data_IF_576690462316
#
_entry.id   IF_576690462316
#
_cell.length_a   1.000
_cell.length_b   1.000
_cell.length_c   1.000
_cell.angle_alpha   90.00
_cell.angle_beta   90.00
_cell.angle_gamma   90.00
#
_symmetry.space_group_name_H-M   'P 1'
#
loop_
_entity.id
_entity.type
_entity.pdbx_description
1 polymer ?
#
# COMPACT_ATOMS: atom_id res chain seq x y z
N UNK A 1 -72.12 -14.20 -62.39
CA UNK A 1 -71.13 -15.50 -62.02
C UNK A 1 -69.91 -14.89 -60.80
N UNK A 2 -70.12 -15.10 -60.08
CA UNK A 2 -69.23 -14.65 -58.95
C UNK A 2 -69.14 -15.69 -57.87
N UNK A 3 -68.20 -16.26 -57.24
CA UNK A 3 -68.11 -16.75 -56.08
C UNK A 3 -67.71 -18.48 -56.77
N UNK A 4 -66.41 -18.36 -56.89
CA UNK A 4 -65.75 -20.20 -56.39
C UNK A 4 -64.61 -20.01 -56.33
N UNK A 5 -63.40 -19.41 -55.52
CA UNK A 5 -62.05 -19.42 -55.93
C UNK A 5 -61.32 -18.28 -54.55
N UNK A 6 -61.96 -18.59 -53.48
CA UNK A 6 -61.77 -17.77 -52.08
C UNK A 6 -61.70 -18.85 -51.20
N UNK A 7 -61.82 -19.84 -51.21
CA UNK A 7 -62.29 -20.67 -50.04
C UNK A 7 -61.04 -22.14 -49.35
N UNK A 8 -60.18 -22.19 -50.87
CA UNK A 8 -59.44 -23.33 -50.96
C UNK A 8 -57.36 -22.78 -50.69
N UNK A 9 -57.26 -21.49 -50.77
CA UNK A 9 -56.36 -20.86 -50.45
C UNK A 9 -56.08 -20.49 -48.72
N UNK A 10 -57.32 -20.22 -48.42
CA UNK A 10 -57.11 -19.90 -46.51
C UNK A 10 -56.53 -21.01 -45.73
N UNK A 11 -57.43 -22.05 -46.44
CA UNK A 11 -57.03 -23.65 -45.12
C UNK A 11 -55.43 -23.92 -45.26
N UNK A 12 -54.61 -23.61 -46.56
CA UNK A 12 -53.43 -24.11 -46.28
C UNK A 12 -52.28 -22.98 -45.57
N UNK A 13 -52.49 -22.07 -45.66
CA UNK A 13 -51.95 -20.84 -44.63
C UNK A 13 -51.97 -21.18 -43.83
N UNK A 14 -53.26 -21.03 -43.22
CA UNK A 14 -53.56 -21.66 -41.54
C UNK A 14 -53.03 -22.73 -40.87
N UNK A 15 -52.33 -23.95 -41.89
CA UNK A 15 -51.62 -25.03 -41.24
C UNK A 15 -50.30 -25.09 -41.24
N UNK A 16 -49.69 -24.75 -42.35
CA UNK A 16 -48.28 -23.93 -42.18
C UNK A 16 -47.61 -22.99 -41.17
N UNK A 17 -48.27 -22.36 -40.80
CA UNK A 17 -48.03 -21.18 -39.99
C UNK A 17 -48.41 -22.06 -38.15
N UNK A 18 -49.16 -23.32 -38.09
CA UNK A 18 -49.71 -23.56 -37.10
C UNK A 18 -48.29 -24.37 -36.61
N UNK A 19 -47.94 -25.22 -37.87
CA UNK A 19 -46.55 -26.06 -37.73
C UNK A 19 -45.02 -24.99 -37.76
N UNK A 20 -44.93 -23.83 -38.04
CA UNK A 20 -44.17 -23.60 -37.56
C UNK A 20 -44.20 -22.50 -36.01
N UNK A 21 -45.12 -22.54 -35.45
CA UNK A 21 -45.38 -21.85 -34.40
C UNK A 21 -44.94 -23.20 -33.61
N UNK A 22 -45.17 -24.47 -33.44
CA UNK A 22 -45.08 -26.03 -32.94
C UNK A 22 -43.70 -26.31 -32.79
N UNK A 23 -43.08 -26.01 -34.08
CA UNK A 23 -41.53 -26.36 -34.27
C UNK A 23 -41.14 -25.53 -33.73
N UNK A 24 -40.89 -24.50 -32.80
CA UNK A 24 -40.16 -22.91 -32.63
C UNK A 24 -39.84 -23.30 -30.90
N UNK A 25 -40.90 -24.25 -29.98
CA UNK A 25 -41.04 -24.37 -28.96
C UNK A 25 -40.27 -25.54 -28.71
N UNK A 26 -39.15 -26.03 -29.16
CA UNK A 26 -38.45 -26.99 -28.64
C UNK A 26 -37.12 -27.30 -28.51
N UNK A 27 -36.37 -26.33 -28.71
CA UNK A 27 -34.94 -26.22 -28.85
C UNK A 27 -34.36 -24.87 -28.64
N UNK A 28 -34.83 -24.24 -26.86
CA UNK A 28 -34.12 -24.32 -25.80
C UNK A 28 -34.20 -24.37 -24.20
N UNK A 29 -34.15 -25.62 -23.99
CA UNK A 29 -33.53 -25.70 -22.59
C UNK A 29 -32.23 -25.36 -22.18
N UNK A 30 -31.89 -24.09 -21.95
CA UNK A 30 -30.94 -23.94 -21.15
C UNK A 30 -30.86 -23.64 -20.20
N UNK A 31 -30.45 -24.91 -19.40
CA UNK A 31 -30.33 -24.41 -17.64
C UNK A 31 -29.72 -23.14 -17.23
N UNK A 32 -31.18 -22.51 -17.16
CA UNK A 32 -30.51 -21.10 -16.54
C UNK A 32 -30.41 -21.71 -15.08
N UNK A 33 -28.98 -22.29 -14.79
CA UNK A 33 -28.30 -21.83 -13.20
C UNK A 33 -28.95 -20.80 -13.03
N UNK A 34 -29.87 -20.48 -12.01
CA UNK A 34 -29.83 -18.50 -10.87
C UNK A 34 -28.53 -18.64 -10.74
N UNK A 35 -27.64 -17.65 -11.40
CA UNK A 35 -26.44 -17.21 -10.80
C UNK A 35 -26.86 -15.87 -9.59
N UNK A 36 -26.64 -16.82 -8.58
CA UNK A 36 -26.53 -16.54 -7.38
C UNK A 36 -25.66 -15.47 -7.55
N UNK A 37 -24.78 -14.49 -7.92
CA UNK A 37 -23.54 -13.83 -7.78
C UNK A 37 -23.45 -12.02 -7.68
N UNK A 38 -24.49 -11.97 -6.25
CA UNK A 38 -24.44 -10.33 -6.25
C UNK A 38 -24.56 -10.01 -4.39
N UNK A 39 -24.53 -11.38 -3.94
CA UNK A 39 -24.55 -11.10 -2.33
C UNK A 39 -22.53 -11.33 -1.98
N UNK A 40 -22.09 -11.82 -2.60
CA UNK A 40 -20.62 -13.08 -1.96
C UNK A 40 -19.76 -11.40 -2.04
N UNK A 41 -18.99 -11.22 -3.29
CA UNK A 41 -18.35 -10.27 -3.91
C UNK A 41 -18.79 -8.85 -3.36
N UNK A 42 -19.28 -8.32 -2.87
CA UNK A 42 -19.86 -6.92 -2.04
C UNK A 42 -19.23 -6.89 -1.17
N UNK A 43 -19.17 -7.89 0.03
CA UNK A 43 -19.17 -7.52 1.53
C UNK A 43 -17.75 -7.80 1.47
N UNK A 44 -16.71 -8.77 0.88
CA UNK A 44 -15.42 -8.80 1.02
C UNK A 44 -14.60 -7.55 0.46
N UNK A 45 -14.88 -6.40 0.07
CA UNK A 45 -14.78 -5.35 -0.85
C UNK A 45 -15.00 -4.29 0.74
N UNK A 46 -15.81 -4.30 1.44
CA UNK A 46 -16.58 -3.41 2.52
C UNK A 46 -15.62 -3.56 3.73
N UNK A 47 -15.56 -4.99 3.98
CA UNK A 47 -14.52 -4.78 5.03
C UNK A 47 -13.00 -4.28 5.18
N UNK A 48 -12.72 -4.79 3.91
CA UNK A 48 -11.39 -4.34 2.98
C UNK A 48 -11.12 -2.98 2.90
N UNK A 49 -12.11 -1.99 3.01
CA UNK A 49 -12.11 -0.18 3.03
C UNK A 49 -12.46 0.56 3.99
N UNK A 50 -11.49 1.42 4.80
CA UNK A 50 -10.96 1.97 5.77
C UNK A 50 -11.93 3.37 5.33
N UNK A 51 -12.83 4.32 6.45
CA UNK A 51 -12.84 5.19 5.98
C UNK A 51 -12.17 6.05 6.17
N UNK A 52 -11.78 7.52 5.51
CA UNK A 52 -10.99 8.28 6.06
C UNK A 52 -11.64 9.31 6.37
N UNK A 53 -11.12 9.76 7.42
CA UNK A 53 -11.80 11.32 7.92
C UNK A 53 -10.75 12.22 8.63
N UNK A 54 -10.95 13.16 8.47
CA UNK A 54 -10.62 14.52 9.96
C UNK A 54 -11.07 14.84 10.55
N UNK A 55 -10.12 14.31 11.91
CA UNK A 55 -10.54 14.47 13.22
C UNK A 55 -10.26 16.01 13.77
N UNK A 56 -11.71 16.88 13.90
CA UNK A 56 -11.87 18.09 14.87
C UNK A 56 -11.37 17.91 15.85
N UNK A 57 -10.51 18.80 16.16
CA UNK A 57 -9.75 19.14 18.16
C UNK A 57 -10.95 19.25 19.24
N UNK A 58 -12.46 18.96 18.43
CA UNK A 58 -13.49 18.85 19.71
C UNK A 58 -13.97 17.72 19.57
N UNK A 59 -13.08 16.21 18.85
CA UNK A 59 -13.46 15.19 18.84
C UNK A 59 -14.60 14.48 17.70
N UNK A 60 -15.46 14.93 17.05
CA UNK A 60 -15.95 15.02 15.77
C UNK A 60 -15.01 14.62 14.36
N UNK A 61 -15.65 14.00 13.51
CA UNK A 61 -15.23 13.46 12.29
C UNK A 61 -15.91 14.51 11.35
N UNK A 62 -14.83 14.77 10.38
CA UNK A 62 -15.50 14.99 9.03
C UNK A 62 -15.02 14.36 7.28
N UNK A 63 -15.88 14.24 6.92
CA UNK A 63 -16.05 13.44 5.48
C UNK A 63 -14.55 14.29 4.70
N UNK A 64 -13.98 13.36 4.28
CA UNK A 64 -13.08 13.14 3.79
C UNK A 64 -13.24 12.81 2.15
N UNK A 65 -13.27 13.92 0.82
CA UNK A 65 -13.39 14.03 -0.35
C UNK A 65 -12.46 14.11 -1.28
N UNK A 66 -12.53 13.30 -2.51
CA UNK A 66 -12.03 13.97 -3.41
C UNK A 66 -12.84 14.63 -4.71
N UNK A 67 -11.92 15.89 -4.63
CA UNK A 67 -13.33 17.05 -5.40
C UNK A 67 -12.65 17.40 -6.98
N UNK A 68 -12.99 17.41 -8.20
CA UNK A 68 -13.36 17.47 -9.25
C UNK A 68 -12.79 18.83 -9.45
N UNK A 69 -12.47 19.58 -10.48
CA UNK A 69 -13.05 21.04 -11.10
C UNK A 69 -14.14 21.77 -10.73
N UNK A 70 -15.35 20.56 -11.42
CA UNK A 70 -16.96 20.87 -10.97
C UNK A 70 -17.28 20.54 -9.99
N UNK A 71 -16.69 20.54 -8.81
CA UNK A 71 -17.29 20.36 -7.39
C UNK A 71 -17.57 19.30 -7.10
N UNK A 72 -18.18 18.48 -8.38
CA UNK A 72 -18.29 16.93 -7.99
C UNK A 72 -17.55 16.17 -6.81
N UNK A 73 -17.89 15.79 -5.88
CA UNK A 73 -17.11 14.62 -4.51
C UNK A 73 -17.63 13.39 -5.11
N UNK A 74 -16.06 13.00 -4.40
CA UNK A 74 -15.91 11.26 -4.62
C UNK A 74 -15.64 10.70 -3.26
N UNK A 75 -15.25 9.25 -3.01
CA UNK A 75 -14.82 8.61 -1.77
C UNK A 75 -13.67 8.91 -1.32
N UNK A 76 -12.82 9.16 -0.63
CA UNK A 76 -11.77 8.68 -0.28
C UNK A 76 -11.57 7.17 0.75
N UNK A 77 -11.05 6.51 0.55
CA UNK A 77 -10.68 5.26 1.41
C UNK A 77 -9.29 4.64 1.72
N UNK A 78 -8.92 4.18 2.54
CA UNK A 78 -7.71 3.15 2.95
C UNK A 78 -8.24 1.86 2.36
N UNK A 79 -7.24 0.99 1.45
CA UNK A 79 -7.67 0.19 0.91
C UNK A 79 -6.91 -1.39 1.47
N UNK A 80 -7.31 -2.13 2.68
CA UNK A 80 -6.58 -3.02 3.12
C UNK A 80 -6.62 -4.32 2.00
N UNK A 81 -5.62 -4.56 1.75
CA UNK A 81 -5.12 -5.57 1.06
C UNK A 81 -4.75 -6.67 1.85
N UNK A 82 -5.69 -7.59 2.23
CA UNK A 82 -5.66 -8.77 2.91
C UNK A 82 -5.76 -8.88 4.21
N UNK A 83 -5.49 -9.43 5.12
CA UNK A 83 -5.03 -9.06 6.61
C UNK A 83 -4.52 -7.85 6.95
N UNK A 84 -3.81 -7.88 6.12
CA UNK A 84 -2.43 -6.23 6.20
C UNK A 84 -3.05 -5.00 6.72
N UNK A 85 -3.03 -4.64 7.85
CA UNK A 85 -3.51 -3.27 8.37
C UNK A 85 -2.20 -1.83 8.53
N UNK A 86 -0.94 -2.85 8.40
CA UNK A 86 0.16 -1.49 8.77
C UNK A 86 0.40 -0.80 7.74
N UNK A 87 0.00 -0.89 6.48
CA UNK A 87 0.43 -0.16 5.53
C UNK A 87 -0.66 -0.18 4.10
N UNK A 88 -1.59 1.13 4.10
CA UNK A 88 -2.75 0.78 3.28
C UNK A 88 -2.50 1.75 2.70
N UNK A 89 -3.15 1.50 0.93
CA UNK A 89 -3.06 2.47 0.06
C UNK A 89 -4.37 3.18 0.69
N UNK A 90 -4.03 4.57 0.14
CA UNK A 90 -4.97 5.73 0.29
C UNK A 90 -5.76 6.15 -0.95
N UNK A 91 -6.70 5.72 -1.53
CA UNK A 91 -6.99 6.09 -3.02
C UNK A 91 -8.33 7.12 -2.73
N UNK A 92 -8.72 7.40 -3.94
CA UNK A 92 -9.78 8.25 -4.16
C UNK A 92 -10.67 7.06 -5.40
N UNK A 93 -12.18 6.90 -4.76
CA UNK A 93 -12.98 5.76 -5.84
C UNK A 93 -13.99 6.89 -6.74
N UNK A 94 -13.07 6.94 -8.04
CA UNK A 94 -13.90 7.94 -9.36
C UNK A 94 -14.71 7.14 -9.90
N UNK A 95 -15.46 7.16 -10.36
CA UNK A 95 -16.63 6.20 -11.79
C UNK A 95 -15.97 4.56 -11.29
N UNK A 96 -15.85 4.14 -10.61
CA UNK A 96 -15.23 2.82 -9.75
C UNK A 96 -13.76 2.72 -10.49
N UNK A 97 -12.90 3.70 -10.24
CA UNK A 97 -11.67 3.28 -10.67
C UNK A 97 -10.83 4.15 -9.48
N UNK A 98 -9.68 3.32 -9.11
CA UNK A 98 -9.23 3.94 -7.62
C UNK A 98 -7.69 4.55 -8.23
N UNK A 99 -8.31 5.80 -8.22
CA UNK A 99 -7.16 6.81 -8.11
C UNK A 99 -6.34 7.32 -6.81
N UNK A 100 -5.11 6.53 -7.32
CA UNK A 100 -3.75 6.76 -6.11
C UNK A 100 -3.82 8.67 -5.84
N UNK A 101 -3.57 8.93 -3.89
CA UNK A 101 -3.49 9.68 -3.42
C UNK A 101 -2.29 10.25 -3.22
N UNK A 102 -1.68 11.32 -3.27
CA UNK A 102 -0.39 11.83 -3.57
C UNK A 102 -0.32 12.85 -3.08
N UNK A 103 0.83 13.48 -2.27
CA UNK A 103 1.45 14.69 -2.32
C UNK A 103 2.44 15.35 -3.24
N UNK A 104 2.12 16.60 -3.51
CA UNK A 104 2.90 16.59 -5.09
C UNK A 104 3.76 18.11 -4.43
N UNK A 105 5.35 17.91 -5.44
CA UNK A 105 6.05 19.18 -5.42
C UNK A 105 5.35 20.60 -4.99
N UNK A 106 5.77 21.59 -4.21
CA UNK A 106 5.32 22.53 -4.43
C UNK A 106 5.88 23.34 -3.72
N UNK A 107 6.56 24.56 -4.36
CA UNK A 107 7.59 25.72 -3.81
C UNK A 107 7.18 26.70 -2.18
N UNK A 108 5.47 26.76 -2.00
CA UNK A 108 4.62 27.07 -1.03
C UNK A 108 5.00 26.12 0.75
N UNK A 109 4.75 27.01 1.58
CA UNK A 109 4.59 26.42 2.95
C UNK A 109 3.97 25.17 2.94
N UNK A 110 2.94 25.13 2.48
CA UNK A 110 2.52 23.22 2.33
C UNK A 110 1.94 23.27 1.12
N UNK A 111 2.29 21.65 1.12
CA UNK A 111 2.40 20.32 -0.27
C UNK A 111 0.56 20.37 -0.42
N UNK A 112 0.31 20.19 -2.12
CA UNK A 112 -0.54 20.47 -1.92
C UNK A 112 -1.23 18.22 -1.74
N UNK A 113 -2.40 17.92 -1.26
CA UNK A 113 -2.57 16.32 -1.42
C UNK A 113 -3.54 16.22 -2.60
N UNK A 114 -3.19 15.82 -3.81
CA UNK A 114 -4.54 15.50 -4.66
C UNK A 114 -4.06 14.07 -5.50
N UNK A 115 -5.72 13.72 -5.62
CA UNK A 115 -5.62 12.01 -5.99
C UNK A 115 -5.44 12.13 -7.61
N UNK A 116 -4.28 11.76 -8.18
CA UNK A 116 -3.69 11.64 -9.75
C UNK A 116 -4.36 10.59 -10.33
N UNK A 117 -5.30 10.72 -11.80
CA UNK A 117 -5.37 9.33 -12.33
C UNK A 117 -4.52 9.17 -13.71
N UNK A 118 -4.85 8.00 -14.54
CA UNK A 118 -3.97 7.57 -15.15
C UNK A 118 -3.63 8.42 -16.64
N UNK A 119 -4.78 9.48 -16.79
CA UNK A 119 -4.54 10.47 -17.96
C UNK A 119 -3.67 11.93 -17.50
N UNK A 120 -3.27 12.15 -15.82
CA UNK A 120 -2.98 13.08 -15.19
C UNK A 120 -4.32 14.14 -14.98
N UNK A 121 -5.57 13.80 -14.61
CA UNK A 121 -6.60 14.36 -14.22
C UNK A 121 -6.49 14.66 -12.85
N UNK A 122 -6.14 15.45 -12.19
CA UNK A 122 -6.00 15.72 -10.64
C UNK A 122 -7.51 16.47 -9.47
N UNK A 123 -7.62 15.59 -8.67
CA UNK A 123 -8.81 15.81 -8.18
C UNK A 123 -8.01 16.27 -6.76
N UNK A 124 -8.87 17.33 -6.06
CA UNK A 124 -8.35 17.88 -4.92
C UNK A 124 -8.96 17.47 -3.42
N UNK A 125 -7.91 16.64 -2.75
CA UNK A 125 -8.65 16.09 -1.47
C UNK A 125 -8.92 17.27 -0.57
N UNK A 126 -9.82 17.17 0.31
CA UNK A 126 -10.71 18.22 0.84
C UNK A 126 -11.50 17.41 1.97
N UNK A 127 -11.69 18.10 3.06
CA UNK A 127 -12.49 17.88 4.31
C UNK A 127 -13.78 18.23 4.36
N UNK A 128 -15.28 17.98 4.60
CA UNK A 128 -16.12 18.78 4.35
C UNK A 128 -17.06 18.47 5.70
N UNK A 129 -17.50 19.71 6.33
CA UNK A 129 -17.73 19.63 7.07
C UNK A 129 -19.08 20.07 6.81
N UNK A 130 -20.08 20.00 8.49
CA UNK A 130 -21.33 19.73 8.37
C UNK A 130 -22.24 20.74 7.80
N UNK A 131 -21.38 21.67 7.51
CA UNK A 131 -21.77 22.95 6.63
C UNK A 131 -21.73 23.05 5.50
N UNK A 132 -20.90 22.30 5.21
CA UNK A 132 -20.79 21.51 3.59
C UNK A 132 -18.94 22.86 3.40
N UNK A 133 -18.70 23.14 3.97
CA UNK A 133 -17.25 23.96 3.89
C UNK A 133 -16.32 23.27 3.52
N UNK A 134 -15.16 23.63 2.54
CA UNK A 134 -14.42 22.63 1.88
C UNK A 134 -12.91 22.82 2.48
N UNK A 135 -12.49 22.14 3.37
CA UNK A 135 -10.82 22.58 3.68
C UNK A 135 -10.00 21.28 3.26
N UNK A 136 -9.03 22.41 2.73
CA UNK A 136 -7.77 21.54 1.92
C UNK A 136 -7.09 20.63 2.85
N UNK A 137 -6.78 19.66 2.41
CA UNK A 137 -5.55 18.68 2.89
C UNK A 137 -3.95 18.94 2.01
N UNK A 138 -2.93 19.19 3.23
CA UNK A 138 -2.06 19.68 2.86
C UNK A 138 -0.70 18.91 3.46
N UNK A 139 0.21 18.52 3.16
CA UNK A 139 1.63 18.16 3.98
C UNK A 139 2.14 19.16 4.49
N UNK A 140 2.32 19.29 5.67
CA UNK A 140 2.47 20.38 6.62
C UNK A 140 3.99 20.20 7.27
N UNK A 141 4.38 19.04 7.49
CA UNK A 141 5.93 18.84 7.96
C UNK A 141 6.26 17.32 7.32
N UNK A 142 7.56 17.43 7.52
CA UNK A 142 8.51 16.39 7.56
C UNK A 142 9.30 15.63 8.23
N UNK A 143 9.13 14.36 8.83
CA UNK A 143 10.11 14.30 9.60
C UNK A 143 10.80 12.49 9.22
N UNK A 144 12.00 12.49 8.74
CA UNK A 144 12.53 11.67 8.09
C UNK A 144 11.57 10.90 6.54
N UNK A 145 11.27 9.82 6.43
CA UNK A 145 10.33 9.13 5.44
C UNK A 145 8.94 9.86 5.64
N UNK A 146 8.33 10.40 6.52
CA UNK A 146 6.86 10.80 7.41
C UNK A 146 6.49 12.08 6.88
N UNK A 147 5.47 12.32 5.87
CA UNK A 147 5.17 13.61 5.48
C UNK A 147 3.81 13.87 6.38
N UNK A 148 3.36 14.84 7.74
CA UNK A 148 2.89 14.92 8.37
C UNK A 148 1.39 15.57 7.24
N UNK A 149 0.26 14.77 7.36
CA UNK A 149 -1.24 15.37 6.66
C UNK A 149 -1.90 15.88 7.27
N UNK A 150 -2.95 17.03 6.98
CA UNK A 150 -3.22 17.84 7.71
C UNK A 150 -4.50 18.39 7.28
N UNK A 151 -5.76 18.40 7.59
CA UNK A 151 -6.88 19.69 7.07
C UNK A 151 -6.29 21.25 7.47
N UNK A 152 -6.28 21.96 6.58
CA UNK A 152 -5.61 23.33 7.34
C UNK A 152 -6.80 24.24 6.55
N UNK A 153 -7.21 24.88 7.73
CA UNK A 153 -8.72 26.06 7.69
C UNK A 153 -7.78 27.20 7.37
N UNK A 154 -8.56 27.99 7.00
CA UNK A 154 -8.16 29.78 6.84
C UNK A 154 -7.31 30.24 7.97
N UNK A 155 -7.90 30.13 9.12
CA UNK A 155 -7.51 30.01 10.80
C UNK A 155 -5.92 30.04 10.93
N UNK A 156 -5.40 28.58 9.62
CA UNK A 156 -4.84 27.77 10.60
C UNK A 156 -4.42 26.65 11.25
N UNK A 157 -5.89 26.33 11.78
CA UNK A 157 -6.19 25.20 12.48
C UNK A 157 -5.49 24.00 11.53
N UNK A 158 -4.93 23.20 12.04
CA UNK A 158 -4.98 21.77 11.69
C UNK A 158 -5.50 20.33 12.29
N UNK A 159 -6.44 19.54 11.86
CA UNK A 159 -7.14 18.86 11.78
C UNK A 159 -6.37 17.28 11.62
N UNK A 160 -6.15 16.43 12.16
CA UNK A 160 -5.51 15.28 11.91
C UNK A 160 -6.38 14.22 11.06
N UNK A 161 -6.07 13.31 9.54
CA UNK A 161 -6.42 12.52 9.09
C UNK A 161 -6.10 11.20 9.58
N UNK A 162 -7.26 11.03 9.40
CA UNK A 162 -7.22 9.19 10.15
C UNK A 162 -8.05 8.59 8.81
N UNK A 163 -6.90 6.81 9.18
CA UNK A 163 -8.30 5.54 8.35
C UNK A 163 -8.57 5.31 9.48
N UNK A 164 -10.15 4.63 9.01
CA UNK A 164 -10.90 4.30 10.36
C UNK A 164 -11.60 2.67 9.92
N UNK A 165 -11.11 1.56 10.11
CA UNK A 165 -11.77 0.79 9.86
C UNK A 165 -13.45 0.30 10.18
N UNK A 166 -14.62 -0.89 9.65
CA UNK A 166 -14.82 -1.29 10.01
C UNK A 166 -15.34 -1.32 11.38
N UNK A 167 -14.76 -2.10 12.19
CA UNK A 167 -14.50 -2.51 13.35
C UNK A 167 -13.92 -1.36 14.38
N UNK A 168 -13.37 0.26 13.86
CA UNK A 168 -13.10 1.13 15.21
C UNK A 168 -11.77 0.95 15.49
N UNK A 169 -10.71 -0.10 13.99
CA UNK A 169 -9.25 0.61 14.62
C UNK A 169 -9.08 1.14 13.74
N UNK A 170 -8.06 2.29 14.10
CA UNK A 170 -7.51 3.63 13.73
C UNK A 170 -5.91 3.84 13.46
N UNK A 171 -5.89 3.79 11.97
CA UNK A 171 -4.60 4.56 11.24
C UNK A 171 -4.25 5.83 10.73
N UNK A 172 -2.98 6.39 11.40
CA UNK A 172 -2.86 7.62 10.32
C UNK A 172 -2.66 7.73 9.14
N UNK A 173 -3.09 8.89 8.54
CA UNK A 173 -2.81 9.13 7.17
C UNK A 173 -1.86 10.15 6.91
N UNK A 174 -0.67 9.42 6.50
CA UNK A 174 0.90 9.96 5.92
C UNK A 174 1.34 9.86 4.85
N UNK A 175 1.71 10.86 4.31
CA UNK A 175 3.11 10.91 3.30
C UNK A 175 3.97 9.92 3.60
N UNK A 176 4.67 9.33 2.83
CA UNK A 176 5.64 8.46 3.01
C UNK A 176 6.50 8.90 1.45
N UNK A 177 8.03 8.77 2.06
CA UNK A 177 9.33 9.28 1.46
C UNK A 177 9.88 7.97 1.38
N UNK A 178 10.70 7.74 -0.22
CA UNK A 178 11.57 6.84 0.11
C UNK A 178 12.66 6.98 -0.76
N UNK A 179 12.66 8.33 -1.22
CA UNK A 179 13.90 8.47 -1.66
C UNK A 179 14.21 10.16 -0.33
N UNK A 180 15.72 10.51 -0.46
CA UNK A 180 16.11 11.47 0.45
C UNK A 180 15.31 12.68 0.02
N UNK A 181 15.25 12.74 -1.59
CA UNK A 181 14.97 14.01 -2.73
C UNK A 181 13.77 14.48 -2.52
N UNK A 182 13.54 15.78 -2.82
CA UNK A 182 12.17 16.12 -2.93
C UNK A 182 11.25 15.46 -4.10
N UNK A 183 12.01 15.09 -5.25
CA UNK A 183 11.39 14.57 -5.94
C UNK A 183 11.38 13.09 -5.71
N UNK A 184 10.20 12.35 -6.04
CA UNK A 184 10.25 11.11 -5.43
C UNK A 184 9.90 10.24 -6.82
N UNK A 185 8.84 11.27 -8.15
CA UNK A 185 8.59 10.77 -9.22
C UNK A 185 8.01 11.29 -9.87
N UNK A 186 8.25 11.52 -11.41
CA UNK A 186 7.00 12.41 -11.97
C UNK A 186 5.76 11.20 -12.80
N UNK A 187 4.41 11.88 -13.13
CA UNK A 187 3.31 11.27 -13.02
C UNK A 187 2.94 11.80 -14.16
N UNK A 188 2.89 11.51 -15.61
CA UNK A 188 2.20 12.42 -16.85
C UNK A 188 2.12 13.77 -16.46
N UNK A 189 3.43 14.12 -16.36
CA UNK A 189 4.45 15.76 -15.96
C UNK A 189 3.89 16.39 -14.61
N UNK A 190 3.20 15.35 -13.91
CA UNK A 190 3.04 15.67 -12.24
C UNK A 190 4.27 15.35 -11.65
N UNK A 191 4.85 16.12 -10.91
CA UNK A 191 5.85 15.81 -9.78
C UNK A 191 5.28 15.60 -8.41
N UNK A 192 5.75 14.34 -8.24
CA UNK A 192 5.02 13.62 -6.75
C UNK A 192 6.26 14.03 -5.77
N UNK A 193 5.74 14.77 -4.95
CA UNK A 193 6.36 14.71 -3.57
C UNK A 193 6.93 13.41 -2.27
N UNK A 194 5.16 12.72 -2.06
CA UNK A 194 4.96 11.49 -1.08
C UNK A 194 4.36 10.50 -1.78
N UNK A 195 4.37 9.45 -1.58
CA UNK A 195 3.11 8.96 -1.42
C UNK A 195 1.80 8.57 -0.20
N UNK A 196 0.76 8.67 -0.74
CA UNK A 196 -0.15 9.11 0.50
C UNK A 196 -0.27 7.27 1.06
N UNK A 197 -0.39 7.17 2.62
CA UNK A 197 -0.35 5.44 2.91
C UNK A 197 -1.23 5.71 4.26
N UNK A 198 -2.07 4.63 4.99
CA UNK A 198 -2.35 4.58 6.09
C UNK A 198 -2.19 3.96 7.10
N UNK A 199 -1.06 4.03 8.23
CA UNK A 199 -0.46 3.03 8.59
C UNK A 199 -0.91 3.51 10.64
N UNK A 200 -0.10 2.81 11.10
CA UNK A 200 -0.19 2.70 13.18
C UNK A 200 0.03 4.08 13.31
N UNK A 201 -0.72 4.58 14.37
CA UNK A 201 -0.16 5.61 15.24
C UNK A 201 0.59 5.19 16.05
N UNK A 202 1.97 5.94 16.02
CA UNK A 202 3.15 5.67 16.62
C UNK A 202 2.73 7.26 17.42
N UNK A 203 3.81 7.39 18.75
CA UNK A 203 4.05 8.53 19.64
C UNK A 203 5.13 9.34 18.71
N UNK A 204 4.79 10.21 18.95
CA UNK A 204 5.70 11.60 18.98
C UNK A 204 7.06 11.37 19.69
N UNK A 205 8.46 10.63 19.48
CA UNK A 205 9.33 10.61 20.36
C UNK A 205 10.41 11.79 19.90
N UNK A 206 11.09 12.71 21.02
CA UNK A 206 11.83 13.50 20.13
C UNK A 206 12.99 13.25 19.83
N UNK A 207 13.97 11.95 20.01
CA UNK A 207 14.86 11.65 19.78
C UNK A 207 15.55 10.96 18.49
N UNK A 208 16.62 10.75 18.35
CA UNK A 208 16.98 9.90 17.00
C UNK A 208 17.56 8.85 17.84
N UNK A 209 17.61 7.40 17.20
CA UNK A 209 17.52 6.10 17.13
C UNK A 209 18.38 5.26 16.53
N UNK A 210 19.54 4.77 17.21
CA UNK A 210 20.02 3.38 16.04
C UNK A 210 19.02 1.71 16.63
N UNK A 211 18.17 1.20 15.81
CA UNK A 211 17.31 0.05 16.41
C UNK A 211 18.48 -0.88 16.09
N UNK A 212 18.74 -2.10 16.79
CA UNK A 212 19.11 -3.47 16.26
C UNK A 212 18.26 -4.27 15.31
N UNK A 213 18.79 -4.50 14.71
CA UNK A 213 18.28 -5.36 13.54
C UNK A 213 18.88 -7.10 14.16
N UNK A 214 17.83 -7.79 14.50
CA UNK A 214 17.83 -9.67 14.80
C UNK A 214 16.89 -10.29 14.60
N UNK A 215 17.30 -11.40 14.52
CA UNK A 215 16.45 -12.28 14.45
C UNK A 215 16.16 -12.96 15.63
N UNK A 216 15.08 -13.41 16.14
CA UNK A 216 13.82 -13.59 16.90
C UNK A 216 13.74 -15.35 17.32
N UNK A 217 14.75 -16.00 18.17
CA UNK A 217 14.12 -16.97 18.05
C UNK A 217 12.97 -17.16 19.15
N UNK A 218 11.86 -18.77 19.10
CA UNK A 218 11.04 -18.79 19.57
C UNK A 218 11.09 -18.81 21.26
N UNK A 219 12.05 -19.04 21.63
CA UNK A 219 12.45 -19.21 22.78
C UNK A 219 13.45 -18.21 23.36
N UNK A 220 13.49 -17.10 22.52
CA UNK A 220 13.42 -15.16 23.06
C UNK A 220 14.98 -15.06 23.05
N UNK A 221 15.66 -15.90 22.30
CA UNK A 221 17.51 -15.91 22.00
C UNK A 221 17.21 -14.88 21.01
N UNK A 222 17.81 -13.72 20.65
CA UNK A 222 18.39 -13.05 19.53
C UNK A 222 19.63 -13.62 19.09
N UNK A 223 19.27 -13.35 17.68
CA UNK A 223 20.26 -13.68 15.79
C UNK A 223 20.52 -12.48 15.71
N UNK A 224 22.17 -12.54 15.38
CA UNK A 224 22.93 -11.15 15.10
C UNK A 224 22.27 -11.38 13.10
N UNK A 225 22.07 -10.40 12.76
CA UNK A 225 22.27 -10.35 10.92
C UNK A 225 22.75 -8.99 10.63
N UNK A 226 23.33 -9.73 9.98
CA UNK A 226 24.75 -8.38 9.53
C UNK A 226 24.62 -8.80 7.84
N UNK A 227 25.56 -8.00 7.34
CA UNK A 227 25.96 -7.63 5.12
C UNK A 227 26.75 -7.99 5.70
N UNK A 228 27.17 -8.91 3.69
CA UNK A 228 28.79 -9.58 3.70
C UNK A 228 28.70 -9.36 2.42
N UNK A 229 29.93 -9.05 2.00
CA UNK A 229 30.69 -8.67 0.87
C UNK A 229 30.76 -9.64 0.10
N UNK A 230 31.21 -9.61 -0.93
CA UNK A 230 31.79 -10.49 -1.41
C UNK A 230 33.30 -11.26 -1.00
N UNK A 231 33.69 -10.37 -0.35
CA UNK A 231 35.25 -10.95 0.56
C UNK A 231 34.90 -11.18 1.54
N UNK A 232 33.87 -11.38 2.61
CA UNK A 232 33.27 -12.14 3.76
C UNK A 232 33.73 -10.99 4.59
N UNK A 233 33.66 -9.65 4.51
CA UNK A 233 33.74 -8.48 5.21
C UNK A 233 32.32 -8.23 6.20
N UNK A 234 32.15 -8.11 7.30
CA UNK A 234 31.02 -8.20 7.34
C UNK A 234 30.41 -6.65 7.88
N UNK A 235 29.62 -5.88 8.03
CA UNK A 235 28.84 -4.77 8.32
C UNK A 235 27.59 -4.71 8.87
N UNK A 236 27.30 -3.83 10.48
CA UNK A 236 26.41 -3.88 10.65
C UNK A 236 25.39 -3.60 10.11
N UNK A 237 23.68 -3.95 10.65
CA UNK A 237 22.41 -3.28 9.63
C UNK A 237 21.80 -2.48 11.08
N UNK A 238 21.15 -1.75 10.89
CA UNK A 238 20.24 -0.93 11.65
C UNK A 238 18.62 -0.12 11.23
N UNK A 239 18.10 -0.38 12.19
CA UNK A 239 16.64 0.54 11.48
C UNK A 239 17.09 2.18 12.19
N UNK A 240 16.68 3.60 11.32
CA UNK A 240 17.77 4.34 11.68
C UNK A 240 15.75 5.51 11.85
N UNK A 241 15.35 5.84 13.17
CA UNK A 241 14.39 6.38 13.48
C UNK A 241 15.37 8.18 13.56
N UNK A 242 14.66 8.75 12.96
CA UNK A 242 14.37 10.03 12.26
C UNK A 242 13.50 11.25 13.46
N UNK A 243 13.65 11.61 14.34
CA UNK A 243 12.48 12.47 15.22
C UNK A 243 11.31 11.26 15.68
N UNK A 244 10.74 11.90 15.26
CA UNK A 244 9.18 11.07 15.30
C UNK A 244 8.62 9.87 14.31
N UNK A 245 9.73 9.65 13.43
CA UNK A 245 9.25 8.70 12.34
C UNK A 245 9.35 7.58 13.45
N UNK A 246 8.12 6.65 13.86
CA UNK A 246 8.40 5.78 14.77
C UNK A 246 8.04 4.25 13.63
N UNK A 247 6.76 4.93 12.84
CA UNK A 247 5.85 4.15 12.33
C UNK A 247 6.61 3.15 10.92
N UNK A 248 7.61 3.72 10.47
CA UNK A 248 8.01 2.96 9.23
C UNK A 248 9.88 3.96 9.06
N UNK A 249 10.53 2.80 10.13
CA UNK A 249 12.22 3.24 10.05
C UNK A 249 12.75 2.78 8.77
N UNK A 250 13.83 3.25 8.20
CA UNK A 250 15.05 2.75 7.20
C UNK A 250 15.93 2.13 7.70
N UNK A 251 15.90 0.68 6.94
CA UNK A 251 16.61 -0.27 7.30
C UNK A 251 18.31 -0.41 6.22
N UNK A 252 19.26 0.20 7.05
CA UNK A 252 20.79 0.59 6.65
C UNK A 252 21.45 -0.40 6.58
N UNK A 253 22.28 -0.53 6.06
CA UNK A 253 23.80 -1.33 6.08
C UNK A 253 24.89 0.04 6.35
N UNK A 254 25.77 -0.03 7.82
CA UNK A 254 26.61 0.92 7.84
C UNK A 254 27.74 0.02 7.96
N UNK A 255 28.38 0.77 6.00
CA UNK A 255 29.48 0.35 5.30
C UNK A 255 30.92 0.86 6.13
N UNK A 256 31.10 2.09 6.51
CA UNK A 256 31.73 2.76 6.92
C UNK A 256 31.45 3.77 7.95
N UNK A 257 32.20 4.76 8.30
CA UNK A 257 31.83 6.01 9.19
C UNK A 257 30.80 7.44 8.12
N UNK A 258 30.62 7.26 7.47
CA UNK A 258 30.61 8.37 5.95
C UNK A 258 29.10 7.11 4.67
N UNK A 259 29.51 6.27 5.19
CA UNK A 259 28.65 5.48 4.17
C UNK A 259 27.48 4.56 4.75
N UNK A 260 26.25 4.87 3.86
CA UNK A 260 25.12 4.18 4.38
C UNK A 260 24.26 3.14 3.13
N UNK A 261 24.45 1.31 3.22
CA UNK A 261 23.69 1.37 2.02
C UNK A 261 22.20 1.33 2.23
N UNK A 262 21.74 1.00 1.50
CA UNK A 262 20.12 0.46 1.72
C UNK A 262 19.78 -0.79 1.13
N UNK A 263 19.24 -1.29 2.05
CA UNK A 263 19.02 -2.30 2.11
C UNK A 263 17.07 -2.53 1.30
N UNK A 264 17.16 -4.01 0.21
CA UNK A 264 16.66 -3.89 -0.51
C UNK A 264 15.91 -5.37 -0.74
N UNK A 265 14.54 -5.85 -1.16
CA UNK A 265 14.37 -6.85 -2.14
C UNK A 265 14.19 -6.94 -3.57
N UNK A 266 15.21 -8.10 -4.12
CA UNK A 266 15.73 -7.77 -5.65
C UNK A 266 14.85 -8.54 -6.08
N UNK A 267 14.28 -8.10 -7.51
CA UNK A 267 13.12 -8.18 -8.15
C UNK A 267 13.77 -9.61 -8.94
N UNK A 268 12.56 -11.16 -8.50
CA UNK A 268 13.31 -12.02 -8.74
C UNK A 268 11.71 -12.76 -9.44
N UNK A 269 11.84 -13.63 -10.08
CA UNK A 269 10.52 -14.81 -10.44
C UNK A 269 10.36 -15.31 -9.41
N UNK A 270 11.05 -16.12 -8.72
CA UNK A 270 11.09 -16.67 -7.81
C UNK A 270 10.16 -16.89 -6.12
N UNK A 271 10.06 -17.51 -5.88
CA UNK A 271 8.48 -17.14 -4.79
C UNK A 271 9.31 -16.71 -3.64
N UNK A 272 10.68 -16.94 -3.39
CA UNK A 272 11.41 -15.99 -2.34
C UNK A 272 12.18 -15.31 -2.54
N UNK A 273 12.22 -14.18 -2.41
CA UNK A 273 12.39 -12.82 -2.88
C UNK A 273 13.73 -12.77 -2.00
N UNK A 274 15.18 -12.49 -2.73
CA UNK A 274 16.69 -12.11 -1.73
C UNK A 274 16.54 -10.69 -1.24
N UNK A 275 16.68 -10.69 -0.27
CA UNK A 275 17.11 -8.78 0.28
C UNK A 275 18.81 -8.79 0.27
N UNK A 276 19.47 -7.92 0.28
CA UNK A 276 20.62 -7.64 -0.47
C UNK A 276 20.26 -5.82 0.42
N UNK A 277 21.74 -5.64 0.64
CA UNK A 277 22.13 -4.22 0.34
C UNK A 277 22.66 -3.83 -0.82
N UNK A 278 22.37 -2.72 -1.60
CA UNK A 278 23.02 -2.34 -2.74
C UNK A 278 23.86 -0.61 -2.40
N UNK A 279 25.35 -1.24 -2.93
CA UNK A 279 26.44 -0.23 -3.05
C UNK A 279 25.97 0.69 -4.18
N UNK A 280 27.06 1.87 -4.27
CA UNK A 280 27.12 3.27 -5.10
C UNK A 280 26.98 2.58 -6.60
N UNK A 281 27.55 1.48 -6.65
CA UNK A 281 28.41 0.94 -8.14
C UNK A 281 27.17 -0.07 -8.44
N UNK A 282 25.90 -0.56 -7.40
CA UNK A 282 25.59 -1.64 -7.91
C UNK A 282 26.01 -2.81 -7.38
N UNK A 283 27.13 -3.02 -6.74
CA UNK A 283 27.45 -4.14 -5.38
C UNK A 283 26.24 -4.82 -4.77
N UNK A 284 26.28 -5.53 -4.32
CA UNK A 284 24.93 -6.17 -3.66
C UNK A 284 26.13 -7.16 -2.40
N UNK A 285 25.38 -6.90 -1.36
CA UNK A 285 25.85 -7.35 -0.23
C UNK A 285 24.71 -8.68 0.32
N UNK A 286 25.09 -9.42 0.86
CA UNK A 286 24.15 -10.40 1.44
C UNK A 286 23.62 -10.35 2.50
N UNK A 287 22.94 -10.24 3.05
CA UNK A 287 21.81 -10.12 4.20
C UNK A 287 21.50 -11.94 4.92
N UNK A 288 22.52 -11.67 6.17
CA UNK A 288 22.24 -13.17 6.11
C UNK A 288 22.31 -12.70 8.26
N UNK A 289 21.56 -14.27 8.66
CA UNK A 289 21.64 -14.63 10.28
C UNK A 289 22.95 -15.02 10.50
N UNK A 290 23.57 -14.84 11.24
CA UNK A 290 24.23 -16.15 12.08
C UNK A 290 24.29 -16.51 13.62
N UNK A 291 24.29 -17.71 13.63
CA UNK A 291 24.04 -18.66 14.88
C UNK A 291 25.50 -18.05 15.98
N UNK A 292 25.52 -18.78 17.09
CA UNK A 292 26.15 -18.66 17.94
C UNK A 292 27.30 -19.46 17.54
N UNK A 293 27.03 -20.78 16.90
CA UNK A 293 28.04 -21.74 16.40
C UNK A 293 29.05 -21.29 15.34
N UNK A 294 28.30 -19.74 14.63
CA UNK A 294 28.98 -19.04 13.35
C UNK A 294 28.49 -19.95 11.96
N UNK A 295 27.18 -20.51 12.07
CA UNK A 295 26.71 -20.91 10.79
C UNK A 295 25.72 -19.84 10.54
N UNK A 296 25.97 -19.98 9.12
CA UNK A 296 24.94 -18.23 8.24
C UNK A 296 23.35 -18.90 7.97
N UNK A 297 23.02 -18.53 8.41
CA UNK A 297 21.35 -18.59 7.53
C UNK A 297 21.16 -17.54 6.39
N UNK A 298 20.38 -17.74 5.64
CA UNK A 298 19.72 -17.15 4.59
C UNK A 298 18.41 -16.63 4.99
N UNK A 299 18.16 -14.90 4.54
CA UNK A 299 17.16 -14.27 4.64
C UNK A 299 16.20 -14.31 3.62
N UNK A 300 14.89 -14.27 3.59
CA UNK A 300 14.21 -13.88 2.12
C UNK A 300 12.84 -13.28 2.73
N UNK A 301 12.83 -12.46 2.02
CA UNK A 301 11.09 -12.18 1.58
C UNK A 301 10.09 -13.45 0.56
N UNK A 302 9.23 -13.69 1.74
CA UNK A 302 7.87 -14.39 0.92
C UNK A 302 6.86 -13.73 0.18
N UNK A 303 6.77 -14.07 -1.22
CA UNK A 303 6.03 -13.12 -2.01
C UNK A 303 4.53 -13.56 -1.36
N UNK A 304 3.90 -11.59 -1.23
CA UNK A 304 2.33 -11.75 -0.80
C UNK A 304 1.85 -10.76 -1.54
N UNK A 305 0.66 -11.30 -1.61
CA UNK A 305 -0.45 -9.99 -1.98
C UNK A 305 -0.28 -8.94 -0.80
N UNK A 306 -0.44 -7.55 -1.69
CA UNK A 306 -0.50 -6.59 -0.65
C UNK A 306 0.60 -5.49 -0.60
N UNK A 307 0.81 -4.58 0.57
CA UNK A 307 2.01 -4.03 0.22
C UNK A 307 3.36 -4.31 1.10
N UNK A 308 2.73 -5.65 2.07
CA UNK A 308 3.74 -5.68 2.74
C UNK A 308 4.27 -7.12 2.80
N UNK A 309 5.39 -7.18 2.73
CA UNK A 309 6.91 -8.75 2.41
C UNK A 309 6.95 -9.09 3.86
N UNK A 310 6.55 -10.09 4.30
CA UNK A 310 7.38 -11.02 5.71
C UNK A 310 8.33 -11.27 4.62
N UNK A 311 9.12 -10.86 6.25
CA UNK A 311 10.59 -11.49 5.92
C UNK A 311 10.92 -12.46 7.25
N UNK A 312 11.89 -13.72 6.46
CA UNK A 312 12.04 -14.57 7.36
C UNK A 312 13.36 -15.18 7.07
N UNK A 313 13.81 -15.99 8.25
CA UNK A 313 15.25 -16.77 8.41
C UNK A 313 14.92 -18.13 7.75
N UNK A 314 15.62 -18.59 6.89
CA UNK A 314 15.38 -19.98 6.84
C UNK A 314 16.36 -20.83 6.80
N UNK A 315 16.55 -22.09 7.31
CA UNK A 315 17.30 -23.07 7.39
C UNK A 315 17.76 -23.70 5.86
N UNK A 316 18.59 -24.66 5.89
CA UNK A 316 18.92 -25.56 5.21
C UNK A 316 17.95 -26.13 4.28
N UNK A 317 16.51 -26.37 4.60
CA UNK A 317 15.33 -27.10 4.65
C UNK A 317 14.37 -26.35 3.82
N UNK A 318 14.64 -24.67 3.48
CA UNK A 318 13.99 -23.84 3.34
C UNK A 318 12.76 -23.61 4.51
N UNK A 319 12.48 -24.01 5.39
CA UNK A 319 11.85 -24.01 6.13
C UNK A 319 11.89 -22.55 6.95
N UNK A 320 10.49 -22.03 7.54
CA UNK A 320 10.44 -20.62 8.25
C UNK A 320 11.48 -20.70 9.77
N UNK A 321 12.39 -20.71 10.76
CA UNK A 321 12.83 -20.93 11.84
C UNK A 321 12.76 -19.37 12.62
N UNK A 322 13.19 -17.74 12.01
CA UNK A 322 12.43 -17.12 12.98
C UNK A 322 11.78 -15.85 12.44
N UNK A 323 11.70 -15.17 13.35
CA UNK A 323 11.34 -13.76 12.74
C UNK A 323 12.40 -12.90 12.90
N UNK A 324 12.23 -11.39 11.83
CA UNK A 324 12.91 -10.90 12.34
C UNK A 324 12.32 -8.88 12.54
N UNK A 325 12.91 -8.38 13.51
CA UNK A 325 12.99 -7.27 14.01
C UNK A 325 13.96 -6.61 14.86
N UNK A 326 13.43 -5.31 14.47
CA UNK A 326 14.06 -4.10 15.06
C UNK A 326 14.25 -3.98 16.49
N UNK A 327 15.14 -3.93 17.08
CA UNK A 327 14.86 -3.44 18.58
C UNK A 327 15.48 -2.29 18.78
N UNK A 328 14.96 -1.49 19.99
CA UNK A 328 14.92 0.36 20.49
C UNK A 328 16.33 -0.27 21.73
N UNK A 329 16.74 1.18 21.91
CA UNK A 329 17.68 0.94 23.04
C UNK A 329 16.38 0.90 24.35
N UNK A 330 15.62 0.92 23.96
CA UNK A 330 14.78 1.35 25.11
C UNK A 330 13.68 0.01 25.55
N UNK A 331 13.97 -1.07 24.16
CA UNK A 331 13.54 -2.41 24.10
C UNK A 331 12.33 -2.62 23.43
N UNK A 332 11.67 -1.58 22.52
CA UNK A 332 10.57 -1.50 21.85
C UNK A 332 10.81 -2.36 20.42
N UNK A 333 9.89 -3.35 20.36
CA UNK A 333 9.66 -3.88 19.02
C UNK A 333 8.93 -3.53 17.57
N UNK A 334 9.76 -3.16 16.31
CA UNK A 334 9.50 -3.14 15.47
C UNK A 334 9.74 -4.00 14.44
N UNK A 335 8.20 -4.69 13.83
CA UNK A 335 8.93 -5.91 12.54
C UNK A 335 9.59 -4.98 11.40
N UNK A 336 10.37 -5.72 10.82
CA UNK A 336 11.37 -5.62 9.91
C UNK A 336 10.61 -6.68 8.26
N UNK A 337 10.42 -5.65 7.41
CA UNK A 337 9.60 -6.39 6.45
C UNK A 337 9.99 -5.73 5.30
N UNK A 338 9.72 -6.15 4.26
CA UNK A 338 9.27 -5.48 2.81
C UNK A 338 8.57 -4.98 2.54
N UNK A 339 8.74 -3.77 1.97
CA UNK A 339 7.13 -2.29 1.73
C UNK A 339 7.30 -2.58 0.65
N UNK A 340 6.59 -2.81 -0.51
CA UNK A 340 5.98 -1.95 -1.63
C UNK A 340 5.09 -0.76 -1.24
N UNK A 341 5.59 0.17 -2.24
CA UNK A 341 5.00 1.65 -2.07
C UNK A 341 4.27 1.82 -3.51
N UNK A 342 4.39 1.47 -4.76
CA UNK A 342 3.66 0.70 -5.78
C UNK A 342 3.70 -0.57 -6.16
N UNK A 343 1.95 -0.78 -6.99
CA UNK A 343 1.27 -1.90 -7.21
C UNK A 343 2.26 -2.77 -8.11
N UNK A 344 3.34 -2.32 -8.88
CA UNK A 344 3.85 -2.72 -9.59
C UNK A 344 4.96 -4.07 -9.36
N UNK A 345 5.59 -4.60 -9.84
CA UNK A 345 6.82 -5.64 -9.61
C UNK A 345 7.80 -4.83 -9.24
N UNK A 346 8.57 -3.93 -9.92
CA UNK A 346 9.73 -3.07 -10.05
C UNK A 346 9.61 -1.59 -9.38
N UNK A 347 10.20 -1.77 -8.43
CA UNK A 347 9.75 -0.34 -7.50
C UNK A 347 10.34 0.84 -8.27
N UNK A 348 11.90 0.25 -8.90
CA UNK A 348 13.02 1.50 -9.19
C UNK A 348 14.04 0.75 -9.45
N UNK A 349 14.74 1.22 -10.23
CA UNK A 349 16.40 0.75 -10.66
C UNK A 349 17.03 1.32 -9.97
N UNK A 350 18.45 0.70 -9.23
CA UNK A 350 19.12 1.70 -8.20
C UNK A 350 20.45 0.96 -8.51
N UNK A 351 21.14 1.61 -8.95
CA UNK A 351 22.53 1.52 -9.80
C UNK A 351 22.48 0.34 -10.70
N UNK A 352 21.28 0.17 -11.19
CA UNK A 352 21.58 -1.45 -12.77
C UNK A 352 20.76 -2.68 -11.60
N UNK A 353 20.18 -2.28 -10.41
CA UNK A 353 19.69 -3.66 -9.69
C UNK A 353 18.13 -2.69 -10.10
N UNK A 354 17.69 -4.21 -10.02
CA UNK A 354 15.74 -4.00 -10.12
C UNK A 354 15.61 -4.28 -8.78
N UNK A 355 15.03 -3.36 -8.25
CA UNK A 355 14.50 -3.44 -6.77
C UNK A 355 12.81 -3.77 -6.60
N UNK A 356 12.63 -5.04 -5.76
CA UNK A 356 11.55 -5.50 -5.92
C UNK A 356 10.69 -4.49 -4.68
N UNK A 357 11.04 -4.18 -3.77
CA UNK A 357 10.37 -3.93 -2.47
C UNK A 357 11.97 -3.32 -1.39
N UNK A 358 11.60 -1.91 -0.86
CA UNK A 358 11.82 -1.59 0.69
C UNK A 358 12.20 -2.30 2.07
N UNK A 359 13.11 -2.37 2.36
CA UNK A 359 13.65 -3.06 4.03
C UNK A 359 13.12 -1.97 4.78
N UNK A 360 11.84 -1.98 5.46
CA UNK A 360 11.87 -0.85 6.58
C UNK A 360 11.26 -1.65 7.82
N UNK A 361 11.65 -1.10 9.12
CA UNK A 361 11.22 -1.60 9.85
C UNK A 361 9.80 -0.79 10.23
N UNK A 362 8.46 -1.81 10.69
CA UNK A 362 7.06 -0.74 11.03
C UNK A 362 6.71 -1.59 12.36
N UNK A 363 6.17 -0.32 13.23
CA UNK A 363 5.51 -0.45 14.09
C UNK A 363 4.38 -1.32 14.03
N UNK A 364 4.65 -2.34 15.01
CA UNK A 364 3.44 -3.35 14.74
C UNK A 364 1.74 -2.60 14.62
N UNK A 365 1.17 -3.16 13.86
CA UNK A 365 -0.96 -3.07 14.43
C UNK A 365 -1.07 -3.37 15.56
N UNK A 366 -1.83 -2.09 16.26
CA UNK A 366 -1.86 -2.49 17.48
C UNK A 366 -3.47 -3.60 17.23
N UNK A 367 -3.28 -4.79 17.96
CA UNK A 367 -4.84 -5.77 17.82
C UNK A 367 -5.61 -4.84 18.13
#
# INVERSE_FOLDING_TARGET
MRTLHKSFILNYTKRFLLLSVLLLVTSFTTNVKEENDTQSTATYFKDALWQVKAVHPEGYFLDVRAVDVYGNAFEVKALQDTDQKSFMDVIAIVENKMIPIKILINDGKFAPVKAISDDGTTFTIKAITKTGDRINLKGVRRSGNIVHIRAVNLNGSHYSIKAISPNGEINDVRGVKISGKDLEYSAKGINVYAHVKAMPQTGDIGDNFLWHIVGVDPNGYLININAYDSKGNSYSIKAIQDSDQRSLLDVKVFYNENEQLSVKLILTNDKLIPIKAIGEKGELFDIMATLQNGEKMRIFGQKVSGNIIPLHIYNAKNEIVYQIKAISPEGELNDVKGVKILRQPLEMDLNGVSVYAHVKALSPSTN
#
